data_IF_563814234246
#
_entry.id   IF_563814234246
#
_cell.length_a   1.000
_cell.length_b   1.000
_cell.length_c   1.000
_cell.angle_alpha   90.00
_cell.angle_beta   90.00
_cell.angle_gamma   90.00
#
_symmetry.space_group_name_H-M   'P 1'
#
loop_
_entity.id
_entity.type
_entity.pdbx_description
1 polymer ?
#
# COMPACT_ATOMS: atom_id res chain seq x y z
N UNK A 1 16.94 34.03 83.48
CA UNK A 1 17.74 32.81 82.74
C UNK A 1 17.14 32.85 81.58
N UNK A 2 17.80 33.36 80.33
CA UNK A 2 17.28 33.62 79.22
C UNK A 2 18.22 33.14 78.05
N UNK A 3 17.86 32.25 77.72
CA UNK A 3 18.47 31.28 76.51
C UNK A 3 18.84 31.71 75.16
N UNK A 4 20.08 31.79 74.18
CA UNK A 4 20.24 32.73 73.23
C UNK A 4 19.61 31.61 71.90
N UNK A 5 19.12 32.35 71.46
CA UNK A 5 18.77 31.75 69.83
C UNK A 5 19.61 31.77 68.89
N UNK A 6 20.02 30.81 68.59
CA UNK A 6 21.01 30.62 67.43
C UNK A 6 20.56 30.18 66.59
N UNK A 7 20.72 31.16 64.98
CA UNK A 7 20.04 31.04 63.68
C UNK A 7 21.27 30.60 62.72
N UNK A 8 20.90 29.59 62.19
CA UNK A 8 22.09 29.04 61.43
C UNK A 8 22.04 30.25 60.04
N UNK A 9 22.85 30.77 59.52
CA UNK A 9 23.48 31.20 58.49
C UNK A 9 23.35 30.22 57.48
N UNK A 10 22.50 30.33 56.62
CA UNK A 10 22.88 29.13 55.40
C UNK A 10 24.14 29.91 54.39
N UNK A 11 24.82 28.58 53.40
CA UNK A 11 25.39 29.05 52.76
C UNK A 11 24.79 29.72 51.40
N UNK A 12 25.44 30.92 50.91
CA UNK A 12 25.56 31.40 49.50
C UNK A 12 25.49 30.13 48.44
N UNK A 13 24.93 29.72 47.87
CA UNK A 13 25.09 29.27 46.89
C UNK A 13 25.17 29.99 45.52
N UNK A 14 26.54 30.42 45.14
CA UNK A 14 26.81 30.85 44.10
C UNK A 14 26.62 30.40 42.92
N UNK A 15 25.06 30.61 42.05
CA UNK A 15 25.09 28.76 40.76
C UNK A 15 26.01 30.17 39.70
N UNK A 16 26.08 28.83 39.01
CA UNK A 16 27.00 28.98 37.89
C UNK A 16 26.67 29.87 36.74
N UNK A 17 27.32 30.77 36.26
CA UNK A 17 26.85 31.37 35.45
C UNK A 17 26.78 30.71 34.09
N UNK A 18 25.61 30.87 33.34
CA UNK A 18 25.05 30.12 31.93
C UNK A 18 26.22 30.29 31.23
N UNK A 19 27.00 29.55 30.49
CA UNK A 19 28.20 29.78 29.61
C UNK A 19 27.35 29.71 28.53
N UNK A 20 27.39 30.59 27.49
CA UNK A 20 26.64 30.89 26.50
C UNK A 20 26.68 29.91 25.46
N UNK A 21 25.86 29.37 25.38
CA UNK A 21 25.37 27.99 24.68
C UNK A 21 25.69 28.28 22.87
N UNK A 22 26.41 27.87 21.86
CA UNK A 22 26.10 28.14 20.94
C UNK A 22 24.94 27.34 20.30
N UNK A 23 24.13 28.55 19.43
CA UNK A 23 23.38 27.38 19.37
C UNK A 23 23.78 26.37 18.39
N UNK A 24 24.00 25.27 18.46
CA UNK A 24 23.49 23.70 17.75
C UNK A 24 23.01 24.46 16.21
N UNK A 25 23.60 23.71 15.17
CA UNK A 25 23.41 24.44 14.07
C UNK A 25 21.87 23.72 13.27
N UNK A 26 20.69 24.84 13.14
CA UNK A 26 19.33 24.35 12.88
C UNK A 26 19.88 23.71 11.53
N UNK A 27 19.50 22.38 11.99
CA UNK A 27 18.87 21.22 10.39
C UNK A 27 17.79 21.84 9.74
N UNK A 28 18.38 21.10 9.01
CA UNK A 28 16.93 21.89 7.88
C UNK A 28 15.67 21.68 8.24
N UNK A 29 14.67 22.66 8.73
CA UNK A 29 13.50 22.76 9.16
C UNK A 29 12.87 22.12 7.75
N UNK A 30 12.05 20.73 8.22
CA UNK A 30 11.04 20.03 7.27
C UNK A 30 9.92 20.49 8.04
N UNK A 31 9.30 20.90 7.07
CA UNK A 31 7.64 21.55 7.00
C UNK A 31 6.97 21.06 7.69
N UNK A 32 6.69 21.19 9.33
CA UNK A 32 6.19 20.29 10.41
C UNK A 32 5.08 19.55 9.37
N UNK A 33 4.87 18.51 9.04
CA UNK A 33 3.53 17.70 8.92
C UNK A 33 2.41 18.45 9.67
N UNK A 34 1.35 18.75 8.97
CA UNK A 34 0.34 18.94 9.40
C UNK A 34 -0.73 17.41 10.67
N UNK A 35 0.33 17.66 12.01
CA UNK A 35 -0.49 16.32 12.42
C UNK A 35 -2.23 17.15 12.47
N UNK A 36 -2.76 16.12 11.62
CA UNK A 36 -3.96 16.12 11.65
C UNK A 36 -4.67 15.85 12.84
N UNK A 37 -5.58 16.78 13.59
CA UNK A 37 -6.44 16.79 15.08
C UNK A 37 -6.48 15.25 15.15
N UNK A 38 -6.08 14.99 15.76
CA UNK A 38 -6.69 12.85 16.49
C UNK A 38 -7.80 13.14 16.76
N UNK A 39 -8.40 12.54 15.44
CA UNK A 39 -9.61 12.41 14.75
C UNK A 39 -10.49 12.03 16.53
N UNK A 40 -11.90 12.59 17.03
CA UNK A 40 -12.79 12.16 17.28
C UNK A 40 -12.95 10.66 17.87
N UNK A 41 -12.98 10.22 18.80
CA UNK A 41 -12.90 9.00 19.44
C UNK A 41 -13.39 8.20 19.00
N UNK A 42 -14.61 8.04 18.01
CA UNK A 42 -15.61 7.61 17.36
C UNK A 42 -15.25 7.88 16.00
N UNK A 43 -14.20 7.67 15.32
CA UNK A 43 -13.73 8.05 13.75
C UNK A 43 -13.11 7.69 12.85
N UNK A 44 -12.33 6.40 14.20
CA UNK A 44 -11.36 5.80 13.43
C UNK A 44 -11.41 4.72 12.49
N UNK A 45 -10.85 5.04 11.22
CA UNK A 45 -11.05 4.49 10.36
C UNK A 45 -10.79 2.45 10.75
N UNK A 46 -12.19 2.12 10.79
CA UNK A 46 -11.47 0.25 11.05
C UNK A 46 -11.15 -0.41 9.68
N UNK A 47 -10.24 -1.21 10.32
CA UNK A 47 -8.73 -1.79 9.14
C UNK A 47 -9.92 -2.75 8.79
N UNK A 48 -9.70 -2.84 7.62
CA UNK A 48 -10.36 -4.44 6.46
C UNK A 48 -9.99 -5.79 7.39
N UNK A 49 -10.78 -6.69 7.10
CA UNK A 49 -10.33 -8.12 7.83
C UNK A 49 -9.67 -8.86 6.27
N UNK A 50 -9.12 -10.16 6.15
CA UNK A 50 -8.35 -10.84 5.36
C UNK A 50 -9.40 -11.19 4.55
N UNK A 51 -10.96 -11.85 4.69
CA UNK A 51 -11.77 -11.95 4.09
C UNK A 51 -12.61 -11.24 3.22
N UNK A 52 -12.72 -10.06 3.71
CA UNK A 52 -12.95 -8.66 2.68
C UNK A 52 -12.18 -8.59 1.46
N UNK A 53 -10.68 -8.40 2.00
CA UNK A 53 -9.91 -8.44 1.21
C UNK A 53 -9.46 -9.45 -0.32
N UNK A 54 -9.66 -10.70 0.51
CA UNK A 54 -9.78 -11.70 -0.95
C UNK A 54 -10.54 -12.01 -1.32
N UNK A 55 -11.93 -11.54 -0.99
CA UNK A 55 -13.35 -11.40 -1.80
C UNK A 55 -12.80 -10.07 -2.72
N UNK A 56 -12.75 -8.85 -2.31
CA UNK A 56 -12.31 -7.76 -2.88
C UNK A 56 -11.44 -8.30 -4.28
N UNK A 57 -10.20 -9.59 -4.01
CA UNK A 57 -9.20 -9.81 -5.42
C UNK A 57 -9.85 -10.68 -5.87
N UNK A 58 -10.54 -11.70 -5.63
CA UNK A 58 -11.39 -12.65 -6.42
C UNK A 58 -11.74 -12.50 -7.48
N UNK A 59 -12.69 -10.91 -6.89
CA UNK A 59 -13.42 -10.12 -7.73
C UNK A 59 -13.03 -9.56 -8.99
N UNK A 60 -11.70 -9.00 -8.33
CA UNK A 60 -10.27 -8.02 -9.26
C UNK A 60 -9.82 -9.26 -10.46
N UNK A 61 -9.94 -10.37 -9.78
CA UNK A 61 -9.09 -11.58 -10.95
C UNK A 61 -10.27 -12.36 -11.96
N UNK A 62 -11.77 -12.05 -11.62
CA UNK A 62 -12.49 -12.34 -12.52
C UNK A 62 -12.63 -11.96 -13.50
N UNK A 63 -12.73 -10.34 -13.06
CA UNK A 63 -12.61 -9.32 -13.95
C UNK A 63 -11.75 -9.04 -15.20
N UNK A 64 -10.39 -9.30 -14.68
CA UNK A 64 -9.04 -9.52 -15.18
C UNK A 64 -9.53 -10.13 -16.51
N UNK A 65 -9.66 -11.35 -15.82
CA UNK A 65 -9.73 -12.90 -16.58
C UNK A 65 -10.18 -12.91 -17.67
N UNK A 66 -11.94 -11.91 -17.46
CA UNK A 66 -12.93 -11.71 -18.28
C UNK A 66 -12.39 -10.94 -19.40
N UNK A 67 -11.55 -9.62 -19.24
CA UNK A 67 -11.14 -8.42 -20.04
C UNK A 67 -9.90 -8.99 -20.42
N UNK A 68 -9.38 -10.63 -20.06
CA UNK A 68 -7.97 -11.13 -21.05
C UNK A 68 -8.60 -11.67 -22.12
N UNK A 69 -9.47 -12.61 -21.40
CA UNK A 69 -10.14 -13.40 -22.58
C UNK A 69 -10.84 -12.87 -23.65
N UNK A 70 -11.38 -11.51 -23.43
CA UNK A 70 -12.00 -10.85 -24.74
C UNK A 70 -11.14 -10.06 -25.47
N UNK A 71 -10.12 -9.50 -24.91
CA UNK A 71 -9.02 -9.44 -25.62
C UNK A 71 -8.30 -9.91 -26.62
N UNK A 72 -8.08 -11.39 -25.74
CA UNK A 72 -7.67 -12.50 -26.49
C UNK A 72 -8.36 -12.93 -27.69
N UNK A 73 -9.52 -13.29 -27.52
CA UNK A 73 -10.62 -13.20 -28.36
C UNK A 73 -10.49 -12.68 -29.82
N UNK A 74 -10.45 -10.97 -29.43
CA UNK A 74 -10.55 -10.30 -30.49
C UNK A 74 -8.90 -9.78 -31.12
N UNK A 75 -8.21 -9.95 -30.32
CA UNK A 75 -6.78 -10.28 -31.24
C UNK A 75 -6.12 -11.56 -32.07
N UNK A 76 -7.36 -12.61 -31.74
CA UNK A 76 -7.04 -14.02 -32.44
C UNK A 76 -8.02 -13.98 -33.88
N UNK A 77 -9.17 -13.31 -33.50
CA UNK A 77 -10.13 -13.11 -34.61
C UNK A 77 -9.27 -11.94 -36.03
N UNK A 78 -8.89 -11.08 -35.43
CA UNK A 78 -7.89 -9.67 -35.96
C UNK A 78 -6.77 -10.33 -36.92
N UNK A 79 -6.52 -10.99 -35.99
CA UNK A 79 -4.73 -11.88 -36.50
C UNK A 79 -5.59 -12.81 -37.60
N UNK A 80 -6.62 -13.53 -37.39
CA UNK A 80 -6.88 -14.45 -38.27
C UNK A 80 -7.39 -13.76 -39.88
N UNK A 81 -8.31 -12.71 -39.73
CA UNK A 81 -8.55 -11.86 -40.72
C UNK A 81 -7.81 -11.45 -41.50
N UNK A 82 -6.39 -10.53 -40.85
CA UNK A 82 -5.24 -9.70 -41.35
C UNK A 82 -4.51 -10.69 -42.27
N UNK A 83 -4.41 -11.94 -41.77
CA UNK A 83 -3.18 -13.03 -42.33
C UNK A 83 -3.90 -14.13 -43.21
N UNK A 84 -5.35 -13.93 -43.06
CA UNK A 84 -6.31 -14.80 -44.03
C UNK A 84 -5.88 -16.71 -43.24
N UNK A 85 -5.27 -16.44 -42.19
CA UNK A 85 -4.77 -17.83 -41.55
C UNK A 85 -5.28 -18.15 -40.23
N UNK A 86 -6.53 -18.62 -40.32
CA UNK A 86 -7.00 -18.96 -38.96
C UNK A 86 -6.36 -19.82 -38.17
N UNK A 87 -5.87 -20.51 -38.22
CA UNK A 87 -5.06 -21.74 -37.91
C UNK A 87 -3.73 -21.34 -36.80
N UNK A 88 -3.36 -19.97 -37.54
CA UNK A 88 -2.18 -19.40 -36.98
C UNK A 88 -0.33 -20.34 -37.26
N UNK A 89 0.57 -19.62 -37.01
CA UNK A 89 2.12 -20.70 -36.87
C UNK A 89 2.11 -20.41 -35.71
N UNK A 90 3.38 -21.94 -35.36
CA UNK A 90 3.21 -22.66 -34.35
C UNK A 90 4.10 -21.47 -33.62
N UNK A 91 4.81 -20.57 -34.07
CA UNK A 91 5.53 -19.49 -33.56
C UNK A 91 4.58 -18.27 -32.99
N UNK A 92 3.53 -17.95 -33.76
CA UNK A 92 2.39 -17.28 -33.17
C UNK A 92 1.81 -17.56 -32.03
N UNK A 93 1.26 -18.99 -32.00
CA UNK A 93 0.70 -19.42 -30.68
C UNK A 93 1.76 -19.66 -29.53
N UNK A 94 3.02 -20.10 -29.71
CA UNK A 94 3.65 -20.09 -28.92
C UNK A 94 4.11 -18.53 -28.20
N UNK A 95 3.77 -17.25 -28.79
CA UNK A 95 3.78 -15.83 -28.52
C UNK A 95 2.91 -15.68 -27.71
N UNK A 96 1.92 -16.11 -28.05
CA UNK A 96 0.38 -15.55 -27.25
C UNK A 96 -0.04 -16.40 -26.20
N UNK A 97 0.68 -17.34 -25.94
CA UNK A 97 0.56 -18.60 -24.60
C UNK A 97 2.00 -17.56 -23.86
N UNK A 98 3.17 -17.36 -24.20
CA UNK A 98 3.89 -16.58 -23.67
C UNK A 98 2.96 -15.67 -22.94
N UNK A 99 2.85 -14.81 -23.88
CA UNK A 99 1.85 -13.36 -23.45
C UNK A 99 0.90 -13.53 -22.10
N UNK A 100 0.28 -14.62 -22.40
CA UNK A 100 -1.12 -14.88 -21.63
C UNK A 100 -0.58 -15.62 -19.94
N UNK A 101 0.82 -15.87 -19.84
CA UNK A 101 1.20 -16.47 -18.72
C UNK A 101 2.08 -15.44 -17.89
N UNK A 102 2.60 -15.04 -18.45
CA UNK A 102 3.75 -14.03 -18.20
C UNK A 102 3.08 -12.43 -18.23
N UNK A 103 2.36 -12.19 -19.31
CA UNK A 103 1.46 -10.64 -19.37
C UNK A 103 0.51 -10.69 -18.25
N UNK A 104 -0.06 -12.27 -17.63
CA UNK A 104 -1.03 -11.77 -16.44
C UNK A 104 -0.58 -10.68 -15.29
N UNK A 105 1.20 -11.01 -14.86
CA UNK A 105 1.40 -9.85 -13.70
C UNK A 105 1.83 -8.53 -14.18
N UNK A 106 2.02 -8.47 -15.13
CA UNK A 106 1.84 -6.91 -15.45
C UNK A 106 0.59 -6.29 -15.47
N UNK A 107 -0.47 -6.81 -16.64
CA UNK A 107 -1.66 -6.54 -16.73
C UNK A 107 -2.37 -6.04 -15.18
N UNK A 108 -1.96 -7.06 -14.54
CA UNK A 108 -3.01 -6.75 -12.97
C UNK A 108 -2.13 -5.49 -11.82
N UNK A 109 -0.60 -5.55 -12.48
CA UNK A 109 0.45 -4.34 -12.18
C UNK A 109 -0.45 -3.12 -11.93
N UNK A 110 -0.54 -2.70 -13.52
CA UNK A 110 -1.04 -1.81 -14.11
C UNK A 110 -2.48 -1.35 -13.58
N UNK A 111 -3.45 -2.58 -13.86
CA UNK A 111 -4.67 -2.10 -13.13
C UNK A 111 -4.61 -1.79 -11.59
N UNK A 112 -3.75 -2.52 -10.98
CA UNK A 112 -4.02 -2.26 -9.28
C UNK A 112 -3.55 -0.53 -9.22
N UNK A 113 -2.68 -0.21 -9.89
CA UNK A 113 -1.65 0.91 -9.81
C UNK A 113 -2.72 1.93 -10.15
N UNK A 114 -2.94 1.61 -11.29
CA UNK A 114 -3.48 2.71 -11.87
C UNK A 114 -5.15 3.36 -11.14
N UNK A 115 -5.62 2.00 -10.37
CA UNK A 115 -7.27 1.94 -10.29
C UNK A 115 -6.62 2.74 -8.16
N UNK A 116 -5.25 2.36 -7.98
CA UNK A 116 -4.69 2.80 -6.65
C UNK A 116 -4.60 4.39 -6.82
N UNK A 117 -3.91 4.99 -7.95
CA UNK A 117 -3.59 6.41 -8.11
C UNK A 117 -4.85 7.09 -8.28
N UNK A 118 -5.95 6.82 -9.17
CA UNK A 118 -6.91 7.84 -9.08
C UNK A 118 -8.38 7.43 -8.28
N UNK A 119 -8.39 6.39 -8.05
CA UNK A 119 -9.58 6.42 -6.51
C UNK A 119 -9.31 5.76 -5.49
N UNK A 120 -8.03 5.75 -5.20
CA UNK A 120 -7.59 4.77 -3.64
C UNK A 120 -8.04 3.51 -3.59
N UNK A 121 -8.42 2.92 -4.97
CA UNK A 121 -9.04 1.40 -4.49
C UNK A 121 -9.59 0.66 -5.46
N UNK A 122 -9.60 -0.59 -6.14
CA UNK A 122 -9.80 -1.34 -7.24
C UNK A 122 -11.22 -1.05 -7.48
N UNK A 123 -11.80 -1.89 -8.50
CA UNK A 123 -13.27 -2.38 -8.57
C UNK A 123 -13.84 -3.26 -7.64
N UNK A 124 -12.85 -4.19 -7.40
CA UNK A 124 -13.38 -5.23 -6.37
C UNK A 124 -13.33 -4.74 -5.08
N UNK A 125 -12.64 -3.97 -4.57
CA UNK A 125 -12.52 -3.09 -3.33
C UNK A 125 -13.64 -2.28 -3.32
N UNK A 126 -13.90 -1.51 -4.27
CA UNK A 126 -15.44 -0.83 -4.19
C UNK A 126 -16.85 -1.91 -4.29
N UNK A 127 -16.76 -2.48 -4.36
CA UNK A 127 -17.86 -3.61 -4.87
C UNK A 127 -17.92 -4.02 -3.33
N UNK A 128 -16.89 -4.50 -2.58
CA UNK A 128 -16.74 -4.99 -1.08
C UNK A 128 -16.67 -3.64 -0.27
N UNK A 129 -17.03 -2.54 -0.53
CA UNK A 129 -16.90 -1.27 0.39
C UNK A 129 -15.47 -1.58 1.15
N UNK A 130 -14.27 -1.26 0.55
CA UNK A 130 -13.05 -1.13 1.37
C UNK A 130 -12.04 -0.47 0.47
N UNK A 131 -11.42 0.44 0.95
CA UNK A 131 -10.69 1.72 0.51
C UNK A 131 -8.75 1.56 1.14
N UNK A 132 -8.06 2.07 0.32
CA UNK A 132 -6.53 2.21 -0.03
C UNK A 132 -6.26 3.76 0.74
N UNK A 133 -5.66 3.43 1.97
CA UNK A 133 -5.57 5.04 2.42
C UNK A 133 -3.72 5.20 2.97
N UNK A 134 -3.24 6.56 3.15
CA UNK A 134 -1.72 6.26 3.36
C UNK A 134 -1.98 6.31 5.34
N UNK A 135 -1.02 5.29 6.00
CA UNK A 135 -0.69 5.07 7.24
C UNK A 135 -0.70 6.48 7.78
N UNK A 136 -0.31 7.05 7.13
CA UNK A 136 0.07 8.63 8.23
C UNK A 136 -1.26 9.87 8.25
N UNK A 137 -2.57 9.32 7.63
CA UNK A 137 -3.67 9.71 7.72
C UNK A 137 -4.12 10.42 6.66
N UNK A 138 -3.12 10.13 5.25
CA UNK A 138 -3.98 10.88 4.31
C UNK A 138 -4.94 9.86 3.59
N UNK A 139 -5.93 10.80 2.69
CA UNK A 139 -7.15 10.08 2.12
C UNK A 139 -6.51 9.93 0.96
N UNK A 140 -5.57 9.97 0.31
CA UNK A 140 -5.14 9.81 -0.72
C UNK A 140 -3.87 9.22 -0.68
N UNK A 141 -3.29 7.91 -1.63
CA UNK A 141 -2.16 7.31 -2.26
C UNK A 141 -1.19 8.71 -2.99
N UNK A 142 0.22 8.50 -2.35
CA UNK A 142 0.95 9.28 -3.23
C UNK A 142 1.14 7.95 -4.39
N UNK A 143 1.98 8.43 -5.55
CA UNK A 143 2.42 7.41 -6.48
C UNK A 143 3.10 6.69 -6.21
N UNK A 144 4.31 6.89 -5.31
CA UNK A 144 5.37 5.79 -5.29
C UNK A 144 4.87 4.65 -4.42
N UNK A 145 3.74 5.41 -3.26
CA UNK A 145 2.96 4.18 -2.67
C UNK A 145 2.66 3.22 -3.27
N UNK A 146 1.38 3.68 -4.39
CA UNK A 146 0.68 2.78 -4.93
C UNK A 146 1.97 1.99 -6.03
N UNK A 147 2.85 2.18 -6.97
CA UNK A 147 3.37 1.56 -7.43
C UNK A 147 4.33 0.11 -6.42
N UNK A 148 5.20 0.63 -4.96
CA UNK A 148 5.66 -0.10 -4.47
C UNK A 148 4.69 -1.26 -4.01
N UNK A 149 3.23 -1.31 -3.35
CA UNK A 149 2.39 -1.55 -3.23
C UNK A 149 2.21 -2.65 -4.75
N UNK A 150 1.73 -1.85 -5.28
CA UNK A 150 1.29 -3.37 -6.72
C UNK A 150 2.18 -3.52 -7.01
N UNK A 151 3.32 -3.26 -7.48
CA UNK A 151 4.47 -4.01 -7.76
C UNK A 151 4.95 -5.40 -6.54
N UNK A 152 4.76 -5.45 -5.86
CA UNK A 152 5.37 -6.46 -4.37
C UNK A 152 3.69 -7.08 -4.77
N UNK A 153 3.11 -6.87 -4.92
CA UNK A 153 1.87 -8.00 -4.96
C UNK A 153 1.55 -8.78 -6.19
N UNK A 154 1.61 -7.72 -7.58
CA UNK A 154 1.21 -8.03 -8.98
C UNK A 154 2.29 -8.85 -9.48
N UNK A 155 3.10 -8.17 -9.58
CA UNK A 155 4.59 -8.74 -10.09
C UNK A 155 5.04 -10.18 -9.78
N UNK A 156 5.25 -10.55 -9.05
CA UNK A 156 5.57 -11.71 -8.75
C UNK A 156 4.34 -12.90 -9.66
N UNK A 157 3.34 -12.61 -9.66
CA UNK A 157 2.14 -13.28 -10.62
C UNK A 157 2.53 -13.10 -11.93
N UNK A 158 3.69 -12.87 -12.55
CA UNK A 158 4.29 -13.10 -13.88
C UNK A 158 4.56 -14.26 -13.83
N UNK A 159 5.49 -14.88 -12.57
CA UNK A 159 5.50 -16.31 -12.41
C UNK A 159 4.68 -17.56 -12.47
N UNK A 160 3.92 -17.92 -12.88
CA UNK A 160 2.86 -19.12 -13.06
C UNK A 160 3.23 -19.94 -11.89
N UNK A 161 1.83 -20.08 -11.23
CA UNK A 161 2.12 -21.02 -9.64
C UNK A 161 2.73 -20.45 -8.43
N UNK A 162 4.25 -20.10 -8.53
CA UNK A 162 4.74 -20.31 -7.96
C UNK A 162 4.58 -18.31 -7.50
N UNK A 163 4.47 -17.57 -8.26
CA UNK A 163 3.47 -16.18 -7.97
C UNK A 163 2.96 -15.79 -7.54
N UNK A 164 1.43 -16.75 -7.65
CA UNK A 164 0.63 -16.48 -7.08
C UNK A 164 0.54 -17.00 -5.19
N UNK A 165 1.20 -18.10 -5.11
CA UNK A 165 1.75 -18.81 -3.75
C UNK A 165 2.39 -17.36 -3.25
N UNK A 166 3.64 -16.59 -3.58
CA UNK A 166 4.04 -15.35 -3.19
C UNK A 166 3.53 -14.55 -2.79
N UNK A 167 2.30 -14.14 -3.71
CA UNK A 167 1.67 -12.88 -3.33
C UNK A 167 0.34 -13.65 -2.25
N UNK A 168 0.12 -15.19 -2.44
CA UNK A 168 -1.04 -15.23 -1.26
C UNK A 168 -0.10 -15.22 0.71
N UNK A 169 1.33 -15.64 0.49
CA UNK A 169 2.55 -15.59 1.56
C UNK A 169 2.25 -14.02 1.91
N UNK A 170 2.62 -13.19 1.02
CA UNK A 170 2.53 -11.08 1.46
C UNK A 170 1.26 -11.43 2.07
N UNK A 171 0.04 -11.64 1.27
CA UNK A 171 -1.11 -11.01 1.86
C UNK A 171 -1.43 -11.80 2.86
N UNK A 172 -0.87 -13.05 3.58
CA UNK A 172 -1.25 -13.54 4.99
C UNK A 172 -0.78 -12.87 6.00
N UNK A 173 0.54 -12.26 5.66
CA UNK A 173 1.58 -11.49 6.58
C UNK A 173 0.50 -10.63 7.32
N UNK A 174 -0.44 -10.15 7.04
CA UNK A 174 -1.64 -9.23 8.11
C UNK A 174 -2.21 -9.78 8.84
N UNK A 175 -2.06 -11.34 9.05
CA UNK A 175 -2.67 -12.22 10.31
C UNK A 175 -1.37 -12.23 11.25
N UNK A 176 -0.77 -11.62 11.58
CA UNK A 176 0.66 -11.21 12.14
C UNK A 176 0.62 -9.90 12.80
N UNK A 177 -0.33 -8.83 12.14
CA UNK A 177 -0.24 -7.55 12.08
C UNK A 177 -1.24 -7.32 12.69
N UNK A 178 -1.22 -6.06 13.78
CA UNK A 178 -1.71 -5.81 15.34
C UNK A 178 -3.08 -4.79 14.39
N UNK A 179 -2.41 -4.00 13.36
CA UNK A 179 -3.47 -2.98 12.50
C UNK A 179 -3.87 -3.61 11.39
N UNK A 180 -3.63 -5.19 10.98
CA UNK A 180 -3.79 -6.24 10.14
C UNK A 180 -3.48 -5.50 8.33
N UNK A 181 -2.08 -5.45 8.64
CA UNK A 181 -1.30 -5.20 7.51
C UNK A 181 -0.90 -6.26 6.59
N UNK A 182 -1.00 -5.97 5.53
CA UNK A 182 0.25 -7.18 4.40
C UNK A 182 1.24 -6.53 4.50
N UNK A 183 2.44 -7.65 4.18
CA UNK A 183 3.45 -7.21 3.67
C UNK A 183 4.19 -6.00 2.67
N UNK A 184 2.99 -6.34 1.40
CA UNK A 184 3.03 -5.11 0.66
C UNK A 184 2.33 -3.79 1.54
N UNK A 185 1.20 -3.79 2.10
CA UNK A 185 0.85 -2.25 2.89
C UNK A 185 1.83 -1.93 3.59
N UNK A 186 2.81 -2.72 4.30
CA UNK A 186 3.91 -2.03 5.31
C UNK A 186 4.92 -1.76 4.67
N UNK A 187 5.11 -2.26 3.60
CA UNK A 187 6.39 -1.78 2.67
C UNK A 187 6.09 -0.06 2.05
N UNK A 188 4.63 -0.25 1.58
CA UNK A 188 4.07 0.81 0.59
C UNK A 188 3.92 2.18 2.16
N UNK A 189 3.94 1.83 3.30
CA UNK A 189 3.28 3.08 4.60
C UNK A 189 1.28 2.75 3.62
N UNK A 190 0.98 2.20 4.10
CA UNK A 190 -0.88 2.45 3.96
C UNK A 190 -1.35 1.07 4.33
N UNK A 191 -2.95 1.66 4.58
CA UNK A 191 -3.53 0.84 5.32
C UNK A 191 -5.09 0.68 4.53
N UNK A 192 -5.67 -0.50 4.46
CA UNK A 192 -6.68 -0.73 3.94
C UNK A 192 -8.28 -0.86 5.14
N UNK A 193 -9.20 -0.14 4.89
CA UNK A 193 -10.17 0.58 5.93
C UNK A 193 -11.26 0.04 5.18
N UNK A 194 -12.23 0.02 5.73
CA UNK A 194 -13.62 -0.22 5.29
C UNK A 194 -14.00 1.38 5.31
N UNK A 195 -14.90 1.48 4.00
CA UNK A 195 -15.58 2.76 4.19
C UNK A 195 -17.11 2.60 4.30
N UNK A 196 -18.09 1.65 5.17
CA UNK A 196 -19.38 1.32 5.65
C UNK A 196 -18.94 1.05 6.80
#
# INVERSE_FOLDING_TARGET
MSSPHWHPHGPHQGGPHPLNGGRAPEGPSYPAVPRGEPGRPGNAPTPAGFGLRLTARLIDYLLAAFTALLFFMLMAGLVAVLTRNPDGTDGEVNVWIFLFFFGWGVLLFFYDWLYLVTWGRTLGKMIVGIKVIDAGGGDRLGQKQAVVRSSLFCLPQTLPCLGNIVSLGLAMGMLSDERARAVHDRAAGTLVVKTR
#
